data_IF_001322339658
#
_entry.id   IF_001322339658
#
_cell.length_a   1.000
_cell.length_b   1.000
_cell.length_c   1.000
_cell.angle_alpha   90.00
_cell.angle_beta   90.00
_cell.angle_gamma   90.00
#
_symmetry.space_group_name_H-M   'P 1'
#
loop_
_entity.id
_entity.type
_entity.pdbx_description
1 polymer ?
#
# COMPACT_ATOMS: atom_id res chain seq x y z
N UNK A 1 6.58 3.91 27.61
CA UNK A 1 5.98 5.23 26.08
C UNK A 1 5.17 4.22 25.27
N UNK A 2 3.89 4.30 24.77
CA UNK A 2 3.18 3.66 24.01
C UNK A 2 3.45 3.84 22.86
N UNK A 3 4.15 2.99 21.73
CA UNK A 3 4.27 2.65 20.54
C UNK A 3 2.89 3.02 19.82
N UNK A 4 1.80 3.25 20.20
CA UNK A 4 0.37 2.90 18.98
C UNK A 4 0.42 4.37 18.60
N UNK A 5 0.75 5.67 19.24
CA UNK A 5 0.95 6.77 18.94
C UNK A 5 1.46 7.32 17.94
N UNK A 6 3.21 7.15 17.87
CA UNK A 6 3.83 7.50 16.58
C UNK A 6 3.72 6.67 15.69
N UNK A 7 3.09 5.37 15.74
CA UNK A 7 3.04 4.30 14.22
C UNK A 7 1.44 5.09 13.96
N UNK A 8 0.74 5.45 14.33
CA UNK A 8 -0.67 5.81 14.24
C UNK A 8 -0.31 7.43 13.56
N UNK A 9 0.78 8.15 13.85
CA UNK A 9 0.96 9.48 13.17
C UNK A 9 1.68 9.07 11.89
N UNK A 10 2.68 8.02 11.72
CA UNK A 10 3.45 7.69 10.47
C UNK A 10 2.49 7.16 9.77
N UNK A 11 1.71 6.31 9.89
CA UNK A 11 0.85 5.82 9.13
C UNK A 11 -0.15 7.12 8.70
N UNK A 12 -0.89 7.66 9.28
CA UNK A 12 -1.68 8.75 8.28
C UNK A 12 -0.94 9.39 7.49
N UNK A 13 0.27 10.26 7.54
CA UNK A 13 1.34 10.73 7.53
C UNK A 13 1.55 9.89 5.98
N UNK A 14 1.99 8.78 5.65
CA UNK A 14 2.22 8.22 4.40
C UNK A 14 0.88 7.57 3.72
N UNK A 15 -0.24 7.99 4.34
CA UNK A 15 -1.49 7.64 3.86
C UNK A 15 -2.23 9.13 2.57
N UNK A 16 -1.79 10.00 3.65
CA UNK A 16 -2.25 11.26 3.12
C UNK A 16 -0.91 11.26 1.66
N UNK A 17 0.09 10.96 2.11
CA UNK A 17 1.39 10.89 0.54
C UNK A 17 0.88 9.90 -0.41
N UNK A 18 0.50 9.00 -0.40
CA UNK A 18 0.22 8.14 -0.90
C UNK A 18 -1.48 8.81 -1.64
N UNK A 19 -1.99 8.90 -1.27
CA UNK A 19 -3.59 9.96 -1.88
C UNK A 19 -2.90 10.58 -2.90
N UNK A 20 -2.15 12.08 -2.16
CA UNK A 20 -1.79 13.10 -3.36
C UNK A 20 -0.78 12.37 -4.21
N UNK A 21 0.12 11.31 -4.00
CA UNK A 21 1.41 10.50 -4.82
C UNK A 21 2.37 11.83 -4.84
N UNK A 22 2.99 11.89 -3.13
CA UNK A 22 3.97 12.46 -3.10
C UNK A 22 5.07 11.66 -2.91
N UNK A 23 6.82 11.63 -3.17
CA UNK A 23 7.50 10.88 -3.31
C UNK A 23 7.14 9.46 -3.33
N UNK A 24 6.56 9.19 -4.42
CA UNK A 24 6.13 8.10 -5.23
C UNK A 24 6.71 7.07 -4.88
N UNK A 25 8.06 6.87 -5.23
CA UNK A 25 8.87 5.80 -5.05
C UNK A 25 8.99 5.51 -3.72
N UNK A 26 9.17 5.83 -3.01
CA UNK A 26 8.94 5.96 -1.13
C UNK A 26 7.69 5.34 -0.69
N UNK A 27 6.83 6.05 -1.05
CA UNK A 27 5.46 5.97 -0.71
C UNK A 27 4.75 4.63 -1.10
N UNK A 28 4.93 4.51 -2.38
CA UNK A 28 4.00 3.01 -3.11
C UNK A 28 4.68 1.71 -2.16
N UNK A 29 6.19 1.97 -2.88
CA UNK A 29 6.59 0.92 -1.72
C UNK A 29 6.76 0.76 -0.27
N UNK A 30 6.28 1.61 0.45
CA UNK A 30 6.32 1.70 1.63
C UNK A 30 4.88 0.70 1.86
N UNK A 31 3.76 1.08 1.11
CA UNK A 31 2.50 0.65 0.84
C UNK A 31 2.27 -0.91 0.54
N UNK A 32 3.13 -0.83 -0.11
CA UNK A 32 3.12 -2.35 -0.96
C UNK A 32 3.94 -3.32 0.00
N UNK A 33 5.07 -2.76 0.86
CA UNK A 33 5.44 -3.40 1.68
C UNK A 33 4.88 -3.94 2.85
N UNK A 34 3.92 -2.58 3.49
CA UNK A 34 3.01 -2.57 4.87
C UNK A 34 2.18 -4.00 4.15
N UNK A 35 1.04 -3.83 3.37
CA UNK A 35 0.29 -4.64 2.68
C UNK A 35 0.57 -5.90 2.69
N UNK A 36 1.71 -6.21 1.87
CA UNK A 36 2.23 -7.50 1.86
C UNK A 36 2.46 -8.48 3.03
N UNK A 37 2.97 -7.43 4.28
CA UNK A 37 3.25 -8.31 5.39
C UNK A 37 2.08 -8.57 5.96
N UNK A 38 0.91 -7.41 6.30
CA UNK A 38 0.14 -7.25 6.67
C UNK A 38 -1.11 -8.96 5.80
N UNK A 39 -0.64 -9.12 4.51
CA UNK A 39 -1.14 -10.06 3.89
C UNK A 39 -1.15 -11.39 4.55
N UNK A 40 0.64 -11.53 4.56
CA UNK A 40 1.21 -12.57 4.86
C UNK A 40 1.07 -13.11 6.00
N UNK A 41 0.91 -12.57 6.61
CA UNK A 41 0.78 -12.63 8.04
C UNK A 41 -0.26 -13.71 8.81
N UNK A 42 -1.61 -13.37 8.34
CA UNK A 42 -2.61 -14.79 8.23
C UNK A 42 -2.34 -15.91 7.14
N UNK A 43 -1.13 -16.53 7.00
CA UNK A 43 -0.63 -17.09 5.82
C UNK A 43 -1.75 -18.65 5.56
N UNK A 44 -2.03 -18.84 7.13
CA UNK A 44 -2.99 -20.04 7.08
C UNK A 44 -4.12 -19.92 7.07
N UNK A 45 -5.21 -18.65 6.88
CA UNK A 45 -5.91 -18.52 6.28
C UNK A 45 -6.34 -18.40 4.92
N UNK A 46 -5.28 -17.86 4.24
CA UNK A 46 -5.30 -17.88 2.86
C UNK A 46 -4.84 -19.60 2.59
N UNK A 47 -4.18 -20.15 2.67
CA UNK A 47 -4.06 -21.29 1.98
C UNK A 47 -5.36 -22.55 2.36
N UNK A 48 -6.35 -22.29 3.33
CA UNK A 48 -7.12 -23.13 3.95
C UNK A 48 -9.06 -22.35 3.39
N UNK A 49 -9.11 -22.20 2.40
CA UNK A 49 -10.20 -21.71 1.74
C UNK A 49 -11.36 -22.37 2.23
N UNK A 50 -11.49 -23.23 3.19
CA UNK A 50 -12.91 -23.94 3.71
C UNK A 50 -12.71 -24.10 5.37
N UNK A 51 -11.35 -23.34 5.28
CA UNK A 51 -11.41 -23.54 6.65
C UNK A 51 -11.50 -23.06 8.27
N UNK A 52 -11.67 -21.90 7.92
CA UNK A 52 -12.43 -20.83 9.23
C UNK A 52 -13.40 -19.60 8.69
N UNK A 53 -14.42 -18.77 9.37
CA UNK A 53 -14.87 -18.56 8.84
C UNK A 53 -14.80 -17.22 8.11
N UNK A 54 -13.49 -16.83 8.19
CA UNK A 54 -13.34 -15.42 7.61
C UNK A 54 -12.42 -15.53 6.22
N UNK A 55 -13.46 -15.85 4.51
CA UNK A 55 -13.10 -15.58 3.62
C UNK A 55 -12.70 -14.29 3.13
N UNK A 56 -12.56 -13.02 3.93
CA UNK A 56 -12.52 -11.44 4.13
C UNK A 56 -10.61 -11.76 3.90
N UNK A 57 -9.73 -12.68 4.14
CA UNK A 57 -8.46 -12.48 4.02
C UNK A 57 -8.53 -13.03 2.57
N UNK A 58 -8.92 -13.41 1.92
CA UNK A 58 -8.33 -13.47 0.43
C UNK A 58 -8.59 -11.80 -0.50
N UNK A 59 -9.13 -11.46 0.06
CA UNK A 59 -9.55 -9.64 -0.14
C UNK A 59 -8.45 -9.32 -0.22
N UNK A 60 -7.13 -9.58 0.60
CA UNK A 60 -6.09 -9.03 0.77
C UNK A 60 -5.29 -9.62 -0.35
N UNK A 61 -5.20 -10.17 -0.89
CA UNK A 61 -4.44 -10.60 -1.92
C UNK A 61 -4.82 -9.40 -3.34
N UNK A 62 -5.76 -9.01 -4.24
CA UNK A 62 -6.24 -7.70 -4.57
C UNK A 62 -5.63 -6.68 -4.63
N UNK A 63 -5.38 -6.22 -3.06
CA UNK A 63 -4.96 -5.45 -2.63
C UNK A 63 -3.24 -5.09 -2.80
N UNK A 64 -2.70 -5.94 -2.47
CA UNK A 64 -1.23 -6.28 -2.55
C UNK A 64 -1.29 -6.44 -4.10
N UNK A 65 -1.77 -7.19 -5.27
CA UNK A 65 -1.61 -6.91 -6.47
C UNK A 65 -1.55 -5.03 -7.05
N UNK A 66 -2.78 -4.66 -6.42
CA UNK A 66 -2.81 -3.16 -6.84
C UNK A 66 -1.99 -2.59 -5.95
N UNK A 67 -1.24 -2.12 -4.90
CA UNK A 67 0.09 -1.70 -4.36
C UNK A 67 0.87 -1.95 -5.28
N UNK A 68 1.53 -3.28 -5.97
CA UNK A 68 2.50 -3.65 -6.93
C UNK A 68 2.30 -2.70 -8.17
N UNK A 69 1.28 -2.85 -8.69
CA UNK A 69 0.77 -2.04 -9.50
C UNK A 69 1.12 -0.93 -9.85
N UNK A 70 0.39 -0.25 -8.60
CA UNK A 70 1.29 1.59 -8.37
C UNK A 70 2.19 1.36 -8.22
N UNK A 71 3.29 0.59 -7.57
CA UNK A 71 4.89 0.95 -7.35
C UNK A 71 5.26 0.85 -8.78
N UNK A 72 4.86 -0.19 -9.52
CA UNK A 72 5.70 -0.56 -10.78
C UNK A 72 4.94 0.42 -12.00
N UNK A 73 4.01 0.80 -12.29
CA UNK A 73 3.49 2.13 -12.98
C UNK A 73 3.59 3.44 -12.39
N UNK A 74 3.91 3.45 -11.25
CA UNK A 74 4.61 4.97 -10.85
C UNK A 74 5.03 5.69 -12.05
N UNK A 75 5.54 5.60 -12.74
CA UNK A 75 5.80 6.89 -13.79
C UNK A 75 5.27 7.10 -15.20
N UNK A 76 4.04 6.18 -14.92
CA UNK A 76 2.77 6.45 -15.87
C UNK A 76 1.65 7.61 -15.09
N UNK A 77 1.85 7.47 -14.05
CA UNK A 77 0.98 7.92 -13.07
C UNK A 77 0.74 9.45 -12.95
N UNK A 78 0.67 10.52 -13.56
CA UNK A 78 0.50 11.96 -14.03
C UNK A 78 -0.46 12.95 -13.17
N UNK A 79 -1.49 12.01 -12.41
CA UNK A 79 -2.73 12.67 -11.85
C UNK A 79 -2.18 13.47 -10.50
N UNK A 80 -1.32 12.73 -10.01
CA UNK A 80 -0.61 13.09 -8.26
C UNK A 80 0.18 14.27 -8.56
N UNK A 81 0.66 15.01 -7.38
CA UNK A 81 1.78 15.64 -7.38
C UNK A 81 2.64 15.56 -8.37
N UNK A 82 3.61 14.57 -7.35
CA UNK A 82 4.86 14.52 -8.53
C UNK A 82 4.61 13.89 -9.84
N UNK A 83 3.20 13.47 -10.46
CA UNK A 83 2.99 12.68 -11.53
C UNK A 83 3.16 14.15 -12.28
N UNK A 84 1.99 15.07 -12.01
CA UNK A 84 2.14 16.69 -12.85
C UNK A 84 3.38 17.72 -12.42
N UNK A 85 4.45 17.13 -11.78
CA UNK A 85 5.64 18.06 -11.64
C UNK A 85 6.92 17.56 -12.73
N UNK A 86 6.60 16.09 -13.00
CA UNK A 86 7.28 15.48 -14.09
C UNK A 86 6.63 15.67 -15.46
N UNK A 87 5.37 15.65 -15.57
CA UNK A 87 5.27 16.32 -16.92
C UNK A 87 5.45 17.67 -17.51
N UNK A 88 5.45 19.05 -16.31
CA UNK A 88 5.74 20.05 -16.44
C UNK A 88 6.82 20.38 -17.11
N UNK A 89 7.76 19.64 -16.70
CA UNK A 89 9.55 19.85 -17.19
C UNK A 89 9.84 18.74 -18.46
N UNK A 90 9.08 17.54 -18.64
CA UNK A 90 9.06 17.33 -20.19
C UNK A 90 8.71 17.87 -21.31
#
# INVERSE_FOLDING_TARGET
MNLSYPIGIVNTLMSLALIVGFKRRFTYAYWTLFHSISVASPWDYLIKPFGGPNHLFLAGAPIVAIMVALYMLRDWDKMTVDGRRSTAVS
#
